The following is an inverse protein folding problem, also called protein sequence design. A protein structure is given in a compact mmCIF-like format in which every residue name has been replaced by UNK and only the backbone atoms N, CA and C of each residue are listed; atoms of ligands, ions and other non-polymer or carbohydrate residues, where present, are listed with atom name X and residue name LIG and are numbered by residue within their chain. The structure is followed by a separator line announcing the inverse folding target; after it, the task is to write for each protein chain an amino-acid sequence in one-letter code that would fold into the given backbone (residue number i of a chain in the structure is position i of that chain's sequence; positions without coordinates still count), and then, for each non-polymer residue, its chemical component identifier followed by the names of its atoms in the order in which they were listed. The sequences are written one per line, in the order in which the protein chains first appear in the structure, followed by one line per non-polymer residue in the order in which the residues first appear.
data_IF_756291363167
#
_entry.id   IF_756291363167
#
_cell.length_a   1.000
_cell.length_b   1.000
_cell.length_c   1.000
_cell.angle_alpha   90.00
_cell.angle_beta   90.00
_cell.angle_gamma   90.00
#
_symmetry.space_group_name_H-M   'P 1'
#
loop_
_entity.id
_entity.type
_entity.pdbx_description
1 polymer ?
#
# COMPACT_ATOMS: atom_id res chain seq x y z
N UNK A 1 -1.55 9.81 8.25
CA UNK A 1 -2.47 10.49 7.62
C UNK A 1 -3.69 9.30 6.44
N UNK A 2 -4.56 9.26 6.66
CA UNK A 2 -5.62 8.63 5.85
C UNK A 2 -5.72 8.51 4.19
N UNK A 3 -4.56 8.36 3.41
CA UNK A 3 -4.58 8.57 1.78
C UNK A 3 -5.23 8.30 0.50
N UNK A 4 -5.97 6.70 1.02
CA UNK A 4 -6.58 5.80 0.48
C UNK A 4 -8.23 6.65 -0.57
N UNK A 5 -8.70 7.33 -0.12
CA UNK A 5 -10.00 8.48 -0.66
C UNK A 5 -9.56 9.06 -2.17
N UNK A 6 -8.03 9.35 -1.79
CA UNK A 6 -7.66 10.89 -2.49
C UNK A 6 -6.64 9.80 -3.46
N UNK A 7 -6.19 8.79 -3.74
CA UNK A 7 -5.44 7.85 -4.27
C UNK A 7 -6.41 7.40 -5.04
N UNK A 8 -7.62 6.73 -4.82
CA UNK A 8 -8.91 6.44 -5.61
C UNK A 8 -8.74 7.27 -6.47
N UNK A 9 -9.50 8.54 -6.33
CA UNK A 9 -9.99 9.73 -7.10
C UNK A 9 -9.14 9.63 -8.06
N UNK A 10 -8.06 10.44 -7.66
CA UNK A 10 -6.75 10.36 -8.38
C UNK A 10 -6.33 9.48 -9.39
N UNK A 11 -6.11 8.16 -9.04
CA UNK A 11 -6.23 7.16 -10.18
C UNK A 11 -6.98 7.41 -10.92
N UNK A 12 -8.02 7.44 -10.52
CA UNK A 12 -9.61 7.56 -11.67
C UNK A 12 -9.69 8.65 -12.40
N UNK A 13 -8.60 9.78 -12.15
CA UNK A 13 -8.81 11.03 -12.52
C UNK A 13 -7.67 11.19 -13.87
N UNK A 14 -6.74 10.96 -13.32
CA UNK A 14 -5.02 10.36 -14.31
C UNK A 14 -5.42 9.22 -15.11
N UNK A 15 -5.32 7.93 -14.93
CA UNK A 15 -5.69 6.77 -15.72
C UNK A 15 -7.22 6.25 -16.01
N UNK A 16 -7.99 6.58 -15.34
CA UNK A 16 -9.29 6.01 -15.90
C UNK A 16 -9.51 6.09 -18.01
N UNK A 17 -10.17 5.31 -18.18
CA UNK A 17 -10.72 5.17 -19.40
C UNK A 17 -11.40 6.32 -20.02
N UNK A 18 -12.55 7.34 -19.07
CA UNK A 18 -13.48 7.70 -19.27
C UNK A 18 -14.58 7.21 -19.24
N UNK A 19 -14.71 5.80 -19.69
CA UNK A 19 -16.09 5.06 -20.10
C UNK A 19 -16.59 4.65 -18.77
N UNK A 20 -16.20 4.82 -17.19
CA UNK A 20 -16.85 5.16 -16.46
C UNK A 20 -16.85 5.68 -15.33
N UNK A 21 -17.61 6.53 -14.58
CA UNK A 21 -17.47 7.74 -14.04
C UNK A 21 -17.12 7.09 -12.60
N UNK A 22 -16.85 7.82 -11.57
CA UNK A 22 -16.39 7.87 -10.18
C UNK A 22 -17.93 6.98 -9.49
N UNK A 23 -19.09 6.97 -9.71
CA UNK A 23 -19.96 6.51 -9.30
C UNK A 23 -19.80 5.23 -9.62
N UNK A 24 -19.80 5.07 -10.69
CA UNK A 24 -20.12 3.88 -11.71
C UNK A 24 -18.87 2.89 -10.72
N UNK A 25 -18.10 2.96 -10.23
CA UNK A 25 -16.75 2.60 -9.89
C UNK A 25 -17.25 1.87 -8.26
N UNK A 26 -17.58 3.14 -7.90
CA UNK A 26 -18.27 2.88 -6.34
C UNK A 26 -19.28 1.88 -6.49
N UNK A 27 -20.29 1.99 -6.93
CA UNK A 27 -21.52 1.53 -7.21
C UNK A 27 -21.57 -0.40 -6.52
N UNK A 28 -20.28 -0.88 -6.83
CA UNK A 28 -20.53 -1.96 -6.57
C UNK A 28 -20.31 -1.76 -4.53
N UNK A 29 -19.27 -1.61 -4.37
CA UNK A 29 -19.29 -1.23 -2.78
C UNK A 29 -20.36 -0.60 -2.09
N UNK A 30 -20.75 0.15 -2.81
CA UNK A 30 -21.97 1.11 -1.90
C UNK A 30 -23.17 -0.01 -2.12
N UNK A 31 -23.36 -0.44 -2.94
CA UNK A 31 -24.36 -1.91 -2.88
C UNK A 31 -24.29 -2.48 -1.99
N UNK A 32 -22.69 -3.31 -1.83
CA UNK A 32 -22.46 -4.34 -0.80
C UNK A 32 -22.89 -4.22 0.94
N UNK A 33 -22.81 -2.42 0.70
CA UNK A 33 -22.83 -2.30 2.21
C UNK A 33 -23.90 -1.75 2.64
N UNK A 34 -25.09 -1.48 1.80
CA UNK A 34 -26.37 -0.80 1.54
C UNK A 34 -27.28 -2.65 1.95
N UNK A 35 -27.14 -3.39 0.68
CA UNK A 35 -28.36 -4.58 0.77
C UNK A 35 -26.96 -5.78 1.62
N UNK A 36 -25.87 -5.52 1.88
CA UNK A 36 -25.08 -6.79 2.73
C UNK A 36 -24.18 -7.78 1.99
N UNK A 37 -23.14 -8.05 2.96
CA UNK A 37 -22.34 -9.66 2.41
C UNK A 37 -22.37 -10.50 3.61
N UNK A 38 -21.88 -11.46 3.66
CA UNK A 38 -21.11 -12.47 4.26
C UNK A 38 -19.52 -12.57 4.79
N UNK A 39 -19.36 -12.28 6.03
CA UNK A 39 -17.91 -12.81 6.05
C UNK A 39 -17.95 -13.69 7.29
N UNK A 40 -16.37 -13.76 7.64
CA UNK A 40 -16.45 -14.45 8.97
C UNK A 40 -14.85 -14.00 9.44
N UNK A 41 -13.81 -14.13 8.88
CA UNK A 41 -12.44 -14.00 9.00
C UNK A 41 -12.42 -12.47 9.40
N UNK A 42 -11.51 -11.97 10.90
CA UNK A 42 -11.58 -10.60 11.22
C UNK A 42 -12.28 -10.21 12.33
N UNK A 43 -13.00 -11.02 13.07
CA UNK A 43 -13.60 -10.04 13.97
C UNK A 43 -12.57 -10.11 15.20
N UNK A 44 -12.08 -10.22 15.62
CA UNK A 44 -11.22 -9.89 16.97
C UNK A 44 -10.19 -8.71 16.14
N UNK A 45 -9.46 -8.73 14.82
CA UNK A 45 -8.75 -7.54 14.45
C UNK A 45 -9.88 -6.13 14.44
N UNK A 46 -10.98 -6.65 13.91
CA UNK A 46 -12.19 -5.55 13.93
C UNK A 46 -12.16 -4.77 15.23
N UNK A 47 -12.44 -5.58 16.45
CA UNK A 47 -12.79 -5.53 17.38
C UNK A 47 -11.38 -4.75 18.16
N UNK A 48 -10.11 -5.11 17.82
CA UNK A 48 -8.92 -4.25 18.81
C UNK A 48 -8.64 -2.87 17.68
N UNK A 49 -9.02 -2.81 16.65
CA UNK A 49 -8.87 -1.64 15.43
C UNK A 49 -9.32 -0.32 15.92
N UNK A 50 -10.23 -0.34 16.73
CA UNK A 50 -11.36 0.57 16.81
C UNK A 50 -12.27 0.51 18.33
N UNK A 51 -12.58 1.10 18.95
CA UNK A 51 -13.84 1.11 20.26
C UNK A 51 -15.17 0.98 19.09
N UNK A 52 -15.08 2.00 17.60
CA UNK A 52 -16.56 1.76 16.68
C UNK A 52 -16.45 0.50 16.03
N UNK A 53 -15.46 -0.51 16.87
CA UNK A 53 -14.95 -1.60 15.98
C UNK A 53 -16.45 -2.75 15.84
N UNK A 54 -17.50 -2.27 16.67
CA UNK A 54 -19.20 -3.15 16.29
C UNK A 54 -20.19 -2.58 15.45
N UNK A 55 -19.29 -1.13 14.61
CA UNK A 55 -20.34 -1.05 13.45
C UNK A 55 -20.08 -1.95 12.33
N UNK A 56 -18.50 -2.23 12.21
CA UNK A 56 -18.50 -3.47 11.21
C UNK A 56 -19.06 -5.01 11.45
N UNK A 57 -19.36 -5.08 12.73
CA UNK A 57 -20.24 -6.58 13.26
C UNK A 57 -21.36 -7.15 13.49
N UNK A 58 -22.18 -7.68 13.37
CA UNK A 58 -23.64 -8.06 13.55
C UNK A 58 -23.69 -8.65 15.20
N UNK A 59 -23.74 -7.62 15.95
CA UNK A 59 -24.69 -7.95 17.55
C UNK A 59 -23.25 -7.73 18.26
N UNK A 60 -22.03 -7.37 17.55
CA UNK A 60 -20.34 -7.26 18.27
C UNK A 60 -19.94 -8.65 17.56
N UNK A 61 -20.33 -9.39 16.94
CA UNK A 61 -19.47 -10.75 16.28
C UNK A 61 -19.72 -10.72 14.72
N UNK A 62 -18.48 -11.25 14.56
CA UNK A 62 -18.56 -11.53 12.44
C UNK A 62 -20.47 -12.75 12.23
N UNK A 63 -20.75 -12.16 11.34
CA UNK A 63 -22.01 -12.79 10.95
C UNK A 63 -21.88 -14.30 10.82
N UNK A 64 -22.73 -15.33 11.12
CA UNK A 64 -22.73 -16.63 10.81
C UNK A 64 -22.68 -17.14 9.31
N UNK A 65 -22.67 -18.32 9.44
CA UNK A 65 -23.21 -18.84 8.06
C UNK A 65 -24.48 -18.69 7.55
N UNK A 66 -25.30 -18.20 6.75
CA UNK A 66 -26.43 -17.26 6.07
C UNK A 66 -26.78 -16.50 6.91
N UNK A 67 -26.09 -15.45 7.74
CA UNK A 67 -26.14 -13.98 7.72
C UNK A 67 -25.47 -13.07 6.97
N UNK A 68 -26.18 -12.17 7.19
CA UNK A 68 -25.42 -11.28 6.28
C UNK A 68 -25.38 -9.92 7.44
N UNK A 69 -24.45 -9.06 6.88
CA UNK A 69 -24.70 -7.78 7.79
C UNK A 69 -24.42 -6.72 6.57
N UNK A 70 -25.02 -5.33 7.11
CA UNK A 70 -25.39 -4.36 6.27
C UNK A 70 -23.81 -3.33 7.22
N UNK A 71 -23.40 -2.26 6.20
CA UNK A 71 -22.60 -1.32 6.52
C UNK A 71 -23.23 -0.14 6.64
N UNK A 72 -24.72 0.99 6.99
CA UNK A 72 -25.14 2.07 6.33
C UNK A 72 -24.19 3.19 6.65
N UNK A 73 -23.57 3.25 7.45
CA UNK A 73 -22.43 4.24 7.71
C UNK A 73 -21.32 4.54 6.64
N UNK A 74 -21.17 3.13 6.25
CA UNK A 74 -19.95 3.35 5.42
C UNK A 74 -20.12 3.77 4.41
N UNK A 75 -21.27 2.67 3.59
CA UNK A 75 -22.34 3.33 2.26
C UNK A 75 -22.33 4.81 2.38
N UNK A 76 -22.94 5.49 3.35
CA UNK A 76 -23.13 6.95 3.90
C UNK A 76 -21.77 7.42 3.28
N UNK A 77 -20.39 6.82 3.63
CA UNK A 77 -19.34 7.48 3.36
C UNK A 77 -19.00 7.73 2.08
N UNK A 78 -19.10 6.37 1.32
CA UNK A 78 -18.30 6.75 -0.28
C UNK A 78 -20.09 7.29 -0.97
N UNK A 79 -21.08 7.50 -0.50
CA UNK A 79 -21.43 8.62 -1.22
C UNK A 79 -21.15 10.02 -1.42
N UNK A 80 -21.02 10.13 -0.01
CA UNK A 80 -20.11 11.83 0.08
C UNK A 80 -19.00 11.73 -1.03
N UNK A 81 -17.95 10.75 -0.85
CA UNK A 81 -16.77 10.51 -1.64
C UNK A 81 -17.04 10.45 -3.18
N UNK A 82 -18.27 10.29 -3.20
CA UNK A 82 -19.20 10.26 -5.20
C UNK A 82 -19.76 11.28 -5.36
N UNK A 83 -19.88 11.86 -4.45
CA UNK A 83 -20.74 13.28 -4.70
C UNK A 83 -19.95 14.62 -4.38
N UNK A 84 -19.22 14.52 -3.73
CA UNK A 84 -17.88 15.69 -3.30
C UNK A 84 -16.68 15.26 -3.66
N UNK A 85 -16.43 14.33 -4.24
CA UNK A 85 -14.99 14.02 -4.35
C UNK A 85 -14.05 14.08 -3.37
N UNK A 86 -13.04 14.16 -3.72
CA UNK A 86 -11.79 14.54 -2.59
C UNK A 86 -12.82 14.98 -1.05
N UNK A 87 -13.35 16.56 -1.45
CA UNK A 87 -13.97 17.14 -0.31
C UNK A 87 -14.86 16.24 0.42
N UNK A 88 -15.56 15.67 0.06
CA UNK A 88 -16.30 14.49 0.72
C UNK A 88 -15.48 13.40 1.78
N UNK A 89 -14.21 13.78 1.20
CA UNK A 89 -13.86 12.59 2.74
C UNK A 89 -12.48 13.29 3.56
N UNK A 90 -12.24 14.40 2.85
CA UNK A 90 -11.15 15.33 3.51
C UNK A 90 -11.37 16.54 4.06
N UNK A 91 -12.66 17.03 4.04
CA UNK A 91 -13.68 17.84 4.74
C UNK A 91 -15.17 17.26 5.31
N UNK A 92 -15.72 18.46 5.60
CA UNK A 92 -17.04 18.60 6.25
C UNK A 92 -17.22 16.96 7.18
N UNK A 93 -18.46 16.28 7.39
CA UNK A 93 -19.15 14.69 8.74
C UNK A 93 -17.77 14.26 8.77
N UNK A 94 -17.38 13.63 7.33
CA UNK A 94 -16.34 12.02 7.13
C UNK A 94 -15.05 12.88 7.76
N UNK A 95 -14.54 14.08 7.70
CA UNK A 95 -13.50 14.23 8.34
C UNK A 95 -13.59 14.83 9.83
N UNK A 96 -14.53 15.42 10.11
CA UNK A 96 -15.35 15.40 11.33
C UNK A 96 -14.69 14.51 12.41
N UNK A 97 -15.16 13.33 11.79
CA UNK A 97 -15.60 12.03 12.21
C UNK A 97 -14.44 11.91 12.76
N UNK A 98 -13.37 11.63 11.61
CA UNK A 98 -12.19 11.16 11.97
C UNK A 98 -11.02 11.68 13.07
N UNK A 99 -11.37 13.14 12.96
CA UNK A 99 -10.54 13.92 13.58
C UNK A 99 -10.99 13.53 15.38
N UNK A 100 -12.56 13.49 15.12
CA UNK A 100 -13.14 13.25 16.68
C UNK A 100 -12.51 12.15 17.56
N UNK A 101 -12.72 11.31 16.24
CA UNK A 101 -12.65 9.60 16.78
C UNK A 101 -10.84 9.58 17.31
N UNK A 102 -10.11 10.41 16.50
CA UNK A 102 -8.32 10.14 16.89
C UNK A 102 -8.19 11.25 17.79
N UNK A 103 -8.96 12.23 18.58
CA UNK A 103 -8.51 13.30 19.45
C UNK A 103 -8.88 12.79 20.68
N UNK A 104 -10.51 11.90 20.50
CA UNK A 104 -10.70 10.53 21.38
C UNK A 104 -9.78 9.76 22.34
N UNK A 105 -9.26 9.45 21.17
CA UNK A 105 -7.82 8.36 21.26
C UNK A 105 -6.62 9.26 21.81
N UNK A 106 -6.40 10.69 22.04
CA UNK A 106 -5.39 11.20 22.56
C UNK A 106 -4.24 11.57 21.51
N UNK A 107 -5.01 11.52 19.91
CA UNK A 107 -4.51 11.93 18.96
C UNK A 107 -4.47 13.48 19.08
N UNK A 108 -3.25 14.11 18.18
CA UNK A 108 -3.56 15.45 17.53
C UNK A 108 -3.44 15.97 16.38
N UNK A 109 -4.43 15.07 15.73
CA UNK A 109 -4.85 15.78 14.23
C UNK A 109 -6.32 16.14 14.12
N UNK A 110 -5.92 17.60 13.20
CA UNK A 110 -6.69 18.21 13.16
C UNK A 110 -7.42 18.39 12.05
N UNK A 111 -8.47 19.32 11.70
CA UNK A 111 -9.05 19.43 10.97
C UNK A 111 -8.43 19.48 9.67
N UNK A 112 -7.63 20.64 9.40
CA UNK A 112 -6.16 21.10 8.71
C UNK A 112 -5.56 20.42 8.53
N UNK A 113 -5.00 19.74 8.93
CA UNK A 113 -4.31 18.30 8.75
C UNK A 113 -4.96 17.48 7.38
N UNK A 114 -6.34 17.49 7.59
CA UNK A 114 -6.78 16.65 6.34
C UNK A 114 -7.14 17.08 5.32
N UNK A 115 -8.00 18.29 5.73
CA UNK A 115 -7.81 19.58 4.40
C UNK A 115 -6.06 19.84 3.19
N UNK A 116 -5.57 19.87 4.05
CA UNK A 116 -4.38 19.78 3.22
C UNK A 116 -3.81 18.49 2.85
N UNK A 117 -4.67 17.74 3.03
CA UNK A 117 -3.77 15.96 2.03
C UNK A 117 -3.54 16.18 0.40
N UNK A 118 -2.52 15.74 -0.10
CA UNK A 118 -2.28 15.78 -1.38
C UNK A 118 -1.65 14.20 -1.45
N UNK A 119 -2.32 13.84 -2.99
CA UNK A 119 -1.68 12.75 -3.31
C UNK A 119 -0.19 13.29 -4.40
N UNK A 120 0.88 12.21 -3.94
CA UNK A 120 1.74 12.72 -4.86
C UNK A 120 2.55 11.59 -5.83
N UNK A 121 1.89 12.07 -7.21
CA UNK A 121 2.76 10.79 -8.20
C UNK A 121 4.14 11.32 -8.44
N UNK A 122 4.72 9.98 -8.34
CA UNK A 122 6.51 10.15 -8.54
C UNK A 122 6.61 9.08 -9.62
N UNK A 123 8.09 9.15 -10.17
CA UNK A 123 8.74 8.37 -11.12
C UNK A 123 9.06 7.22 -10.08
N UNK A 124 8.50 5.88 -10.74
CA UNK A 124 8.87 4.37 -10.37
C UNK A 124 10.28 4.13 -10.31
N UNK A 125 10.68 3.35 -9.14
CA UNK A 125 12.45 3.02 -9.31
C UNK A 125 12.36 1.90 -10.04
N UNK A 126 13.63 1.42 -10.98
CA UNK A 126 13.49 0.10 -11.59
C UNK A 126 14.67 -0.84 -11.55
N UNK A 127 14.69 -2.28 -11.41
CA UNK A 127 16.16 -2.78 -12.08
C UNK A 127 15.75 -3.56 -13.21
N UNK A 128 16.66 -3.51 -14.10
CA UNK A 128 16.48 -4.80 -15.22
C UNK A 128 17.15 -5.82 -15.43
N UNK A 129 17.22 -7.30 -14.49
CA UNK A 129 17.76 -8.23 -14.02
C UNK A 129 17.65 -9.02 -16.12
N UNK A 130 18.72 -9.76 -15.54
CA UNK A 130 19.19 -10.56 -16.99
C UNK A 130 18.94 -10.08 -18.32
N UNK A 131 18.95 -8.53 -17.98
CA UNK A 131 18.82 -7.53 -19.11
C UNK A 131 17.03 -8.58 -20.48
N UNK A 132 16.61 -9.19 -19.15
CA UNK A 132 14.82 -9.31 -20.24
C UNK A 132 14.19 -9.04 -19.72
N UNK A 133 14.02 -8.87 -18.13
CA UNK A 133 12.82 -8.64 -17.26
C UNK A 133 12.51 -6.89 -16.44
N UNK A 134 12.34 -6.04 -16.70
CA UNK A 134 12.34 -4.72 -15.92
C UNK A 134 11.44 -4.76 -14.99
N UNK A 135 11.79 -4.71 -13.70
CA UNK A 135 11.32 -5.15 -12.17
C UNK A 135 10.73 -3.15 -11.89
N UNK A 136 9.71 -3.10 -11.49
CA UNK A 136 9.20 -1.52 -11.11
C UNK A 136 8.97 -1.75 -9.84
N UNK A 137 9.35 -0.64 -8.67
CA UNK A 137 8.82 -0.58 -7.91
C UNK A 137 8.47 1.02 -7.11
N UNK A 138 8.38 1.17 -6.28
CA UNK A 138 7.94 2.62 -5.89
C UNK A 138 9.14 3.34 -4.65
N UNK A 139 8.86 3.81 -5.06
CA UNK A 139 10.59 4.96 -4.39
C UNK A 139 10.40 5.04 -2.87
N UNK A 140 11.34 5.29 -2.02
CA UNK A 140 11.28 5.03 -0.97
C UNK A 140 10.16 6.56 -0.35
N UNK A 141 9.05 5.90 0.50
CA UNK A 141 9.32 5.66 1.64
C UNK A 141 8.98 4.10 1.53
N UNK A 142 8.50 3.90 0.98
CA UNK A 142 7.94 2.25 0.52
C UNK A 142 9.28 1.16 0.88
N UNK A 143 9.37 -0.26 1.26
CA UNK A 143 10.26 -0.90 0.87
C UNK A 143 10.49 -1.64 -0.12
N UNK A 144 9.84 -1.56 -1.23
CA UNK A 144 9.80 -2.40 -3.33
C UNK A 144 11.55 -2.44 -2.97
N UNK A 145 12.30 -1.18 -2.82
CA UNK A 145 13.71 -1.15 -3.21
C UNK A 145 14.40 -2.47 -2.48
N UNK A 146 14.35 -2.94 -1.59
CA UNK A 146 14.81 -4.29 -1.56
C UNK A 146 14.98 -5.22 -2.00
N UNK A 147 13.66 -5.23 -3.16
CA UNK A 147 13.87 -6.39 -4.33
C UNK A 147 14.90 -6.10 -5.32
N UNK A 148 14.81 -4.54 -5.28
CA UNK A 148 15.92 -4.22 -6.37
C UNK A 148 17.09 -4.92 -6.18
N UNK A 149 17.45 -4.22 -4.93
CA UNK A 149 19.06 -4.37 -4.68
C UNK A 149 19.19 -6.16 -4.47
N UNK A 150 18.35 -6.95 -3.78
CA UNK A 150 18.44 -8.30 -3.94
C UNK A 150 18.40 -8.80 -4.99
N UNK A 151 17.83 -8.03 -6.41
CA UNK A 151 18.02 -8.49 -8.27
C UNK A 151 19.04 -8.52 -8.30
N UNK A 152 20.17 -7.11 -7.75
CA UNK A 152 21.54 -6.54 -8.08
C UNK A 152 22.72 -7.51 -7.76
N UNK A 153 22.05 -7.87 -6.49
CA UNK A 153 22.89 -8.81 -5.68
C UNK A 153 23.22 -10.01 -6.70
N UNK A 154 22.11 -10.79 -6.82
CA UNK A 154 22.04 -11.70 -7.55
C UNK A 154 22.59 -12.16 -8.69
N UNK A 155 22.55 -11.05 -9.23
CA UNK A 155 23.19 -10.71 -10.98
C UNK A 155 24.45 -10.91 -11.15
N UNK A 156 24.96 -9.69 -9.58
CA UNK A 156 26.37 -10.00 -9.85
C UNK A 156 27.31 -10.70 -8.93
N UNK A 157 26.71 -11.86 -8.50
CA UNK A 157 27.62 -13.01 -7.50
C UNK A 157 27.04 -14.11 -8.82
N UNK A 158 26.38 -14.07 -9.56
CA UNK A 158 26.35 -14.74 -11.12
C UNK A 158 27.12 -14.77 -11.73
N UNK A 159 27.79 -13.10 -12.11
CA UNK A 159 28.14 -12.90 -12.89
C UNK A 159 30.06 -13.08 -12.76
N UNK A 160 30.12 -12.95 -11.33
CA UNK A 160 31.33 -13.61 -10.51
C UNK A 160 31.56 -14.61 -10.66
N UNK A 161 30.51 -15.34 -10.72
CA UNK A 161 30.73 -17.23 -10.79
C UNK A 161 30.79 -17.69 -9.32
N UNK A 162 30.06 -16.81 -8.35
CA UNK A 162 30.17 -17.64 -6.95
C UNK A 162 28.97 -18.01 -6.43
N UNK A 163 28.04 -17.99 -7.76
CA UNK A 163 26.72 -18.77 -7.14
C UNK A 163 26.62 -19.90 -8.53
N UNK A 164 26.02 -20.85 -9.03
CA UNK A 164 25.39 -21.31 -10.09
C UNK A 164 23.93 -20.27 -10.63
N UNK A 165 23.82 -20.25 -11.62
CA UNK A 165 22.26 -18.86 -11.83
C UNK A 165 21.82 -19.96 -11.19
N UNK A 166 20.73 -19.03 -10.58
CA UNK A 166 19.07 -19.57 -9.77
C UNK A 166 18.34 -20.15 -11.14
N UNK A 167 18.10 -20.18 -12.46
CA UNK A 167 17.71 -20.53 -13.24
C UNK A 167 18.37 -21.89 -13.71
N UNK A 168 19.14 -22.58 -13.33
CA UNK A 168 20.09 -23.79 -13.75
C UNK A 168 19.94 -24.58 -11.84
N UNK A 169 19.46 -23.79 -11.06
CA UNK A 169 18.77 -24.45 -9.32
C UNK A 169 17.67 -25.04 -9.63
N UNK A 170 17.38 -26.53 -9.04
CA UNK A 170 16.21 -26.87 -8.68
C UNK A 170 15.59 -25.99 -7.78
N UNK A 171 14.37 -25.69 -8.11
CA UNK A 171 13.43 -25.07 -6.97
C UNK A 171 13.68 -25.32 -5.58
N UNK A 172 13.42 -24.37 -4.68
CA UNK A 172 13.48 -24.56 -3.23
C UNK A 172 14.48 -25.89 -3.20
N UNK A 173 15.28 -25.89 -3.90
CA UNK A 173 16.60 -26.85 -3.67
C UNK A 173 16.98 -26.14 -2.23
N UNK A 174 18.11 -26.84 -1.08
CA UNK A 174 18.89 -25.82 -0.31
C UNK A 174 19.88 -25.12 -0.97
N UNK A 175 20.34 -25.29 -1.94
CA UNK A 175 21.43 -24.31 -2.55
C UNK A 175 20.66 -22.40 -3.64
N UNK A 176 19.58 -23.12 -3.68
CA UNK A 176 18.41 -22.18 -4.01
C UNK A 176 17.96 -21.12 -2.89
N UNK A 177 17.52 -22.13 -2.15
CA UNK A 177 17.24 -20.98 -0.92
C UNK A 177 18.21 -20.33 -0.12
N UNK A 178 19.17 -20.76 0.00
CA UNK A 178 20.57 -20.61 0.64
C UNK A 178 21.07 -18.64 -0.08
N UNK A 179 21.26 -19.29 -1.30
CA UNK A 179 21.39 -18.35 -2.46
C UNK A 179 20.67 -16.80 -2.24
N UNK A 180 19.03 -17.56 -2.57
CA UNK A 180 17.81 -16.15 -1.68
C UNK A 180 17.79 -15.56 -1.16
N UNK A 181 18.15 -16.43 0.50
CA UNK A 181 18.22 -16.03 1.93
C UNK A 181 19.20 -15.19 1.96
N UNK A 182 20.52 -15.39 1.72
CA UNK A 182 21.45 -14.47 1.79
C UNK A 182 21.32 -13.41 0.78
N UNK A 183 20.89 -13.12 -0.34
CA UNK A 183 20.76 -12.04 -1.00
C UNK A 183 19.43 -11.14 -0.49
N UNK A 184 18.65 -11.70 -0.06
CA UNK A 184 17.79 -10.73 0.54
C UNK A 184 18.42 -10.24 1.78
N UNK A 185 19.07 -11.17 2.78
CA UNK A 185 19.71 -10.65 3.69
C UNK A 185 20.40 -9.59 3.88
N UNK A 186 21.76 -9.31 2.72
CA UNK A 186 22.41 -8.15 2.36
C UNK A 186 21.14 -6.97 1.86
N UNK A 187 20.59 -7.25 1.55
CA UNK A 187 19.47 -6.09 0.53
C UNK A 187 18.48 -5.54 1.62
N UNK A 188 18.15 -6.27 2.79
CA UNK A 188 17.67 -5.50 3.89
C UNK A 188 18.32 -5.15 4.51
N UNK A 189 20.10 -5.27 5.07
CA UNK A 189 20.87 -4.65 5.44
C UNK A 189 21.39 -3.18 4.95
N UNK A 190 21.47 -3.69 3.49
CA UNK A 190 21.49 -1.97 2.49
C UNK A 190 20.45 -1.24 2.83
N UNK A 191 19.12 -1.94 2.45
CA UNK A 191 17.93 -0.88 2.64
C UNK A 191 17.52 0.09 4.16
N UNK A 192 17.90 -0.83 5.23
CA UNK A 192 18.30 0.48 6.58
C UNK A 192 18.99 1.03 7.00
N UNK A 193 20.18 1.23 6.19
CA UNK A 193 21.20 2.18 6.02
C UNK A 193 20.61 3.59 5.48
N UNK A 194 20.21 2.76 4.54
CA UNK A 194 19.41 4.59 3.44
C UNK A 194 17.98 4.94 3.54
N UNK A 195 16.79 4.03 4.57
CA UNK A 195 15.40 4.33 4.43
C UNK A 195 15.63 5.84 4.99
N UNK A 196 15.24 6.75 4.13
CA UNK A 196 14.85 8.04 5.18
C UNK A 196 13.50 8.88 4.14
N UNK A 197 13.26 9.92 4.77
CA UNK A 197 12.00 10.31 3.76
C UNK A 197 12.08 11.40 2.53
N UNK A 198 12.07 10.87 1.46
CA UNK A 198 12.39 11.63 0.52
C UNK A 198 12.17 13.06 0.09
N UNK A 199 11.48 13.49 1.35
CA UNK A 199 11.49 15.34 1.34
C UNK A 199 12.79 15.39 2.07
N UNK A 200 13.60 14.57 3.35
CA UNK A 200 14.02 15.35 3.71
C UNK A 200 16.20 14.70 3.05
N UNK A 201 15.58 13.86 2.34
CA UNK A 201 17.03 13.44 1.24
C UNK A 201 17.12 13.65 -0.07
N UNK A 202 17.92 14.36 -0.30
CA UNK A 202 17.75 13.98 -2.07
C UNK A 202 18.82 12.54 -2.46
N UNK A 203 18.19 12.05 -2.68
CA UNK A 203 18.84 10.54 -3.39
C UNK A 203 19.34 10.74 -5.32
N UNK A 204 20.36 11.15 -5.62
CA UNK A 204 20.85 11.37 -7.15
C UNK A 204 21.75 9.90 -7.07
N UNK A 205 21.13 9.10 -7.33
CA UNK A 205 21.59 7.54 -7.61
C UNK A 205 21.66 7.99 -9.28
N UNK A 206 23.20 8.79 -9.60
CA UNK A 206 23.43 8.05 -10.76
C UNK A 206 24.47 7.22 -10.86
N UNK A 207 23.98 6.19 -12.11
CA UNK A 207 24.39 4.42 -11.88
C UNK A 207 25.52 4.15 -12.17
N UNK A 208 26.96 5.44 -12.21
CA UNK A 208 28.65 5.50 -12.35
C UNK A 208 29.27 4.99 -11.12
N UNK A 209 28.26 5.33 -9.84
CA UNK A 209 29.12 5.35 -8.58
C UNK A 209 29.66 3.85 -7.76
N UNK A 210 29.28 3.15 -8.54
CA UNK A 210 29.90 1.44 -7.55
C UNK A 210 30.62 0.51 -8.73
N UNK A 211 31.30 1.27 -9.11
CA UNK A 211 32.69 1.19 -9.87
C UNK A 211 33.83 2.32 -9.36
N UNK A 212 34.52 1.55 -8.75
CA UNK A 212 36.04 2.12 -8.13
C UNK A 212 36.03 2.56 -6.45
N UNK A 213 35.97 0.90 -5.74
CA UNK A 213 36.88 0.88 -4.42
C UNK A 213 37.85 -0.35 -4.20
N UNK A 214 38.21 -0.63 -5.30
CA UNK A 214 39.63 -1.64 -4.82
C UNK A 214 40.88 -1.01 -5.87
#
# INVERSE_FOLDING_TARGET
MKGAAAAWLDTIEHFGSGNVTVADVFEPAIRLAEEGYAWQHSEKLIKNASPNGDEMLLNGKAPLPGQIIKLPNLAKTFREVVEHGKDGFYKGRVAEAIVDLIKSKGGLMELDDLANHSSTFVEPIKYTYANEVTVYECPPNGQGITALLALGILENIQEQKLSRPLLEMEHNSPEYLHTLIEALRLAFAGMQMHQADNKAVIYGVHGDQIANTT
#
